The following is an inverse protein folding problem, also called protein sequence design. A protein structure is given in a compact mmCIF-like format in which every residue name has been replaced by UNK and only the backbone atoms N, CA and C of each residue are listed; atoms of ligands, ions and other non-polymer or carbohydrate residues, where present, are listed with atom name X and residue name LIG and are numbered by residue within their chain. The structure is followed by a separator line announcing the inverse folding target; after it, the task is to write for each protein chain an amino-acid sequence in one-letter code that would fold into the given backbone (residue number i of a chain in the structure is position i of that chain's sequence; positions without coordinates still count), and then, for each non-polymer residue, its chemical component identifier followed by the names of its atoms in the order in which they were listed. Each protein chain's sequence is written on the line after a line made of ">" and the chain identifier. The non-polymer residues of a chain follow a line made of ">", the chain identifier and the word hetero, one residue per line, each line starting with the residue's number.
data_IF_549837598361
#
_entry.id   IF_549837598361
#
_cell.length_a   1.000
_cell.length_b   1.000
_cell.length_c   1.000
_cell.angle_alpha   90.00
_cell.angle_beta   90.00
_cell.angle_gamma   90.00
#
_symmetry.space_group_name_H-M   'P 1'
#
loop_
_entity.id
_entity.type
_entity.pdbx_description
1 polymer ?
#
# COMPACT_ATOMS: atom_id res chain seq x y z
N UNK A 1 -65.80 -2.21 7.62
CA UNK A 1 -64.12 -3.41 7.49
C UNK A 1 -63.48 -2.03 7.84
N UNK A 2 -63.00 -1.28 8.56
CA UNK A 2 -62.37 -0.24 9.23
C UNK A 2 -61.47 -0.93 9.57
N UNK A 3 -59.83 -0.41 9.06
CA UNK A 3 -58.90 -0.84 9.17
C UNK A 3 -58.20 -0.10 10.60
N UNK A 4 -57.63 -0.80 11.14
CA UNK A 4 -57.08 -0.72 12.75
C UNK A 4 -55.74 0.42 12.46
N UNK A 5 -55.89 1.56 13.36
CA UNK A 5 -54.97 2.41 13.86
C UNK A 5 -53.75 1.69 13.95
N UNK A 6 -52.27 1.95 13.89
CA UNK A 6 -51.02 1.51 14.50
C UNK A 6 -50.63 2.10 15.62
N UNK A 7 -49.88 1.52 16.76
CA UNK A 7 -49.80 1.88 17.96
C UNK A 7 -48.87 3.09 18.14
N UNK A 8 -49.53 3.88 19.23
CA UNK A 8 -48.60 4.81 19.27
C UNK A 8 -47.58 4.74 20.75
N UNK A 9 -46.21 4.89 20.09
CA UNK A 9 -45.19 4.60 20.86
C UNK A 9 -44.86 6.00 22.36
N UNK A 10 -45.14 5.37 23.40
CA UNK A 10 -44.92 6.77 24.49
C UNK A 10 -42.74 6.85 24.66
N UNK A 11 -42.83 7.92 23.96
CA UNK A 11 -41.54 8.28 24.75
C UNK A 11 -41.12 9.04 25.84
N UNK A 12 -40.66 7.91 26.70
CA UNK A 12 -39.24 8.91 27.99
C UNK A 12 -38.51 9.13 27.82
N UNK A 13 -38.60 11.00 27.77
CA UNK A 13 -36.79 11.32 27.34
C UNK A 13 -37.88 12.98 27.78
N UNK A 14 -37.52 13.13 29.06
CA UNK A 14 -37.65 14.24 30.25
C UNK A 14 -36.46 15.57 29.98
N UNK A 15 -35.38 15.45 28.81
CA UNK A 15 -34.35 16.53 28.60
C UNK A 15 -34.83 17.10 27.70
N UNK A 16 -35.26 18.62 27.65
CA UNK A 16 -35.41 19.56 26.20
C UNK A 16 -34.03 19.49 25.22
N UNK A 17 -33.92 18.75 24.55
CA UNK A 17 -32.91 19.09 23.49
C UNK A 17 -33.67 20.48 22.69
N UNK A 18 -32.68 21.36 22.14
CA UNK A 18 -33.15 22.26 20.89
C UNK A 18 -33.46 21.60 20.07
N UNK A 19 -34.80 21.36 19.68
CA UNK A 19 -35.77 21.67 18.45
C UNK A 19 -35.65 23.06 17.19
N UNK A 20 -35.84 22.74 16.20
CA UNK A 20 -35.58 23.62 15.95
C UNK A 20 -37.12 24.47 14.99
N UNK A 21 -37.28 25.44 14.97
CA UNK A 21 -38.42 26.57 14.78
C UNK A 21 -39.25 25.94 13.88
N UNK A 22 -38.65 25.57 12.81
CA UNK A 22 -39.02 25.48 11.21
C UNK A 22 -38.86 24.70 10.46
N UNK A 23 -40.37 23.98 10.05
CA UNK A 23 -40.40 23.04 9.28
C UNK A 23 -39.13 22.77 7.85
N UNK A 24 -38.49 23.31 7.46
CA UNK A 24 -37.81 23.18 6.44
C UNK A 24 -36.21 23.42 6.16
N UNK A 25 -35.74 23.24 7.69
CA UNK A 25 -34.70 22.87 7.95
C UNK A 25 -33.91 21.22 8.63
N UNK A 26 -33.73 20.29 7.12
CA UNK A 26 -33.20 19.31 7.75
C UNK A 26 -32.40 19.31 8.93
N UNK A 27 -32.22 18.45 10.36
CA UNK A 27 -31.58 18.27 10.98
C UNK A 27 -29.58 18.14 9.94
N UNK A 28 -28.55 19.12 10.47
CA UNK A 28 -27.36 18.71 9.97
C UNK A 28 -27.08 17.57 9.99
N UNK A 29 -26.85 16.39 8.95
CA UNK A 29 -25.91 15.11 9.69
C UNK A 29 -24.42 15.66 9.65
N UNK A 30 -24.39 15.91 11.79
CA UNK A 30 -23.30 15.83 11.99
C UNK A 30 -22.82 14.91 12.19
N UNK A 31 -21.54 14.76 11.06
CA UNK A 31 -20.70 13.62 10.79
C UNK A 31 -19.96 12.98 12.01
N UNK A 32 -20.63 12.10 13.10
CA UNK A 32 -20.30 11.63 14.27
C UNK A 32 -19.08 10.81 14.02
N UNK A 33 -17.94 11.11 13.41
CA UNK A 33 -16.63 10.48 13.51
C UNK A 33 -15.84 11.60 13.03
N UNK A 34 -14.78 11.97 13.24
CA UNK A 34 -13.74 11.67 14.07
C UNK A 34 -12.65 12.64 14.67
N UNK A 35 -13.38 12.75 16.31
CA UNK A 35 -12.38 13.88 17.06
C UNK A 35 -11.89 13.10 17.76
N UNK A 36 -11.63 12.01 18.25
CA UNK A 36 -10.14 11.04 18.26
C UNK A 36 -9.23 11.55 17.46
N UNK A 37 -8.52 12.36 18.08
CA UNK A 37 -6.84 12.64 17.60
C UNK A 37 -6.66 11.35 18.31
N UNK A 38 -5.67 10.18 17.61
CA UNK A 38 -5.06 8.79 17.96
C UNK A 38 -4.28 9.86 19.04
N UNK A 39 -4.36 9.63 20.24
CA UNK A 39 -3.74 9.56 21.16
C UNK A 39 -2.87 8.28 20.35
N UNK A 40 -1.29 8.71 20.81
CA UNK A 40 -0.66 7.72 20.34
C UNK A 40 -0.38 7.00 21.20
N UNK A 41 -1.47 6.27 22.03
CA UNK A 41 -1.57 4.68 22.30
C UNK A 41 0.38 4.40 22.30
N UNK A 42 0.91 4.16 22.52
CA UNK A 42 1.91 3.09 21.84
C UNK A 42 1.52 2.10 22.41
N UNK A 43 1.33 1.57 20.88
CA UNK A 43 0.38 0.08 21.08
C UNK A 43 1.92 -0.96 21.33
N UNK A 44 1.35 -1.79 22.51
CA UNK A 44 2.13 -2.80 22.71
C UNK A 44 2.40 -3.82 21.47
N UNK A 45 3.95 -3.85 21.49
CA UNK A 45 4.37 -5.02 21.00
C UNK A 45 3.82 -6.04 20.81
N UNK A 46 3.11 -6.43 19.50
CA UNK A 46 2.51 -8.17 19.56
C UNK A 46 3.79 -9.55 19.59
N UNK A 47 3.54 -10.05 20.72
CA UNK A 47 4.67 -11.52 20.85
C UNK A 47 4.32 -12.26 19.84
N UNK A 48 5.30 -12.73 19.15
CA UNK A 48 5.09 -13.88 17.96
C UNK A 48 6.07 -15.04 18.81
N UNK A 49 5.77 -16.32 19.31
CA UNK A 49 6.64 -17.55 19.79
C UNK A 49 6.91 -18.48 18.72
N UNK A 50 8.22 -18.90 18.26
CA UNK A 50 8.58 -19.63 17.31
C UNK A 50 9.47 -20.81 18.17
N UNK A 51 9.31 -21.94 18.19
CA UNK A 51 10.31 -23.07 18.91
C UNK A 51 10.85 -24.18 18.06
N UNK A 52 11.80 -25.09 18.61
CA UNK A 52 12.17 -26.16 18.49
C UNK A 52 12.11 -26.96 19.21
N UNK A 53 11.89 -28.04 19.10
CA UNK A 53 11.82 -29.27 20.03
C UNK A 53 12.99 -30.11 19.84
N UNK A 54 13.39 -30.65 20.96
CA UNK A 54 14.27 -32.20 20.92
C UNK A 54 13.63 -33.11 20.45
N UNK A 55 14.40 -34.38 20.48
CA UNK A 55 13.69 -35.71 20.61
C UNK A 55 12.28 -36.38 21.40
N UNK A 56 12.41 -35.40 22.65
CA UNK A 56 11.35 -35.86 23.37
C UNK A 56 10.52 -34.37 23.45
N UNK A 57 10.11 -33.71 22.58
CA UNK A 57 9.17 -33.02 22.45
C UNK A 57 9.16 -31.44 23.20
N UNK A 58 10.51 -31.46 24.07
CA UNK A 58 10.36 -30.46 25.01
C UNK A 58 11.16 -29.07 23.52
N UNK A 59 10.64 -28.02 24.12
CA UNK A 59 11.31 -26.77 23.19
C UNK A 59 12.71 -25.94 24.00
N UNK A 60 13.56 -26.62 22.78
CA UNK A 60 15.26 -26.42 23.42
C UNK A 60 15.67 -25.24 22.46
N UNK A 61 14.88 -24.37 21.84
CA UNK A 61 15.16 -23.32 21.48
C UNK A 61 13.59 -22.75 21.08
N UNK A 62 13.97 -21.55 21.92
CA UNK A 62 12.77 -20.23 21.35
C UNK A 62 13.07 -18.84 20.64
N UNK A 63 12.36 -18.69 20.03
CA UNK A 63 12.43 -17.27 19.62
C UNK A 63 11.10 -16.77 19.89
N UNK A 64 11.42 -15.34 20.55
CA UNK A 64 9.88 -14.64 20.56
C UNK A 64 10.69 -13.37 19.79
N UNK A 65 9.72 -12.89 19.04
CA UNK A 65 9.50 -11.93 18.02
C UNK A 65 8.87 -10.49 18.31
N UNK A 66 8.82 -9.49 18.76
CA UNK A 66 7.67 -8.22 18.97
C UNK A 66 7.78 -7.60 17.70
N UNK A 67 6.19 -7.63 17.23
CA UNK A 67 5.92 -6.62 16.23
C UNK A 67 4.93 -5.90 16.14
N UNK A 68 5.03 -5.17 14.87
CA UNK A 68 3.45 -3.99 15.00
C UNK A 68 2.31 -4.94 14.48
N UNK A 69 2.21 -6.10 14.34
CA UNK A 69 1.42 -6.96 14.19
C UNK A 69 -0.34 -6.55 14.61
N UNK A 70 -1.39 -7.08 14.14
CA UNK A 70 -2.44 -6.90 15.18
C UNK A 70 -2.76 -7.50 15.77
N UNK A 71 -2.61 -8.82 16.00
CA UNK A 71 -2.27 -10.34 16.91
C UNK A 71 -1.13 -11.81 16.89
N UNK A 72 -0.50 -11.57 17.50
CA UNK A 72 0.23 -12.79 17.64
C UNK A 72 -0.45 -14.05 16.45
N UNK A 73 -1.28 -14.40 15.75
CA UNK A 73 -1.80 -15.16 14.76
C UNK A 73 -1.46 -14.51 13.35
N UNK A 74 -1.20 -13.12 13.79
CA UNK A 74 -1.26 -12.38 12.41
C UNK A 74 0.72 -12.22 11.80
N UNK A 75 1.11 -12.63 10.63
CA UNK A 75 2.31 -12.35 10.08
C UNK A 75 3.12 -10.91 11.23
N UNK A 76 4.19 -11.45 11.56
CA UNK A 76 5.39 -10.03 12.40
C UNK A 76 5.51 -9.16 11.42
N UNK A 77 5.13 -8.23 12.06
CA UNK A 77 4.97 -6.65 10.91
C UNK A 77 6.05 -5.54 11.17
N UNK A 78 6.99 -5.45 10.55
CA UNK A 78 8.06 -4.38 11.19
C UNK A 78 7.13 -3.48 10.26
N UNK A 79 8.26 -1.95 10.27
CA UNK A 79 7.88 -0.43 9.42
C UNK A 79 9.41 -0.34 9.46
N UNK A 80 9.72 0.69 8.34
CA UNK A 80 11.33 1.01 8.19
C UNK A 80 11.65 2.00 9.18
N UNK A 81 12.85 1.89 9.66
CA UNK A 81 13.40 2.39 11.29
C UNK A 81 13.19 1.93 12.11
N UNK A 82 12.20 0.72 12.32
CA UNK A 82 11.81 -0.57 13.40
C UNK A 82 12.94 -1.19 13.29
N UNK A 83 13.47 -1.62 14.59
CA UNK A 83 14.70 -3.03 14.67
C UNK A 83 13.80 -4.30 14.80
N UNK A 84 14.41 -4.45 13.97
CA UNK A 84 13.44 -6.40 14.35
C UNK A 84 13.75 -6.73 16.07
N UNK A 85 13.29 -6.43 16.94
CA UNK A 85 13.37 -6.91 18.41
C UNK A 85 12.90 -7.91 18.74
N UNK A 86 13.52 -9.03 19.81
CA UNK A 86 13.02 -10.18 20.26
C UNK A 86 14.25 -10.85 21.23
N UNK A 87 13.69 -12.28 21.62
CA UNK A 87 14.40 -12.65 22.82
C UNK A 87 14.88 -14.17 22.28
N UNK A 88 15.70 -14.78 21.87
CA UNK A 88 16.55 -16.05 21.82
C UNK A 88 16.79 -16.60 23.23
N UNK A 89 15.54 -17.55 23.03
CA UNK A 89 16.13 -18.43 24.34
C UNK A 89 16.91 -20.23 23.93
N UNK A 90 18.33 -20.19 24.51
CA UNK A 90 18.36 -21.73 23.97
C UNK A 90 18.70 -22.60 25.25
N UNK A 91 17.95 -23.96 25.47
CA UNK A 91 17.99 -24.66 26.21
C UNK A 91 19.90 -25.51 26.04
N UNK A 92 20.12 -24.95 26.34
CA UNK A 92 22.09 -26.39 26.09
C UNK A 92 22.24 -27.56 26.96
N UNK A 93 22.28 -28.45 27.01
CA UNK A 93 22.84 -29.76 27.84
C UNK A 93 24.06 -29.79 27.58
N UNK A 94 24.20 -30.67 28.31
CA UNK A 94 25.78 -30.67 28.58
C UNK A 94 26.14 -31.94 27.77
N UNK A 95 27.34 -31.45 26.67
CA UNK A 95 27.79 -31.96 25.67
C UNK A 95 27.28 -31.43 24.46
N UNK A 96 26.45 -30.73 24.10
CA UNK A 96 25.80 -29.64 22.71
C UNK A 96 27.02 -29.15 21.99
N UNK A 97 27.35 -29.67 20.95
CA UNK A 97 28.38 -29.14 19.97
C UNK A 97 28.05 -28.09 19.33
N UNK A 98 27.54 -26.72 20.08
CA UNK A 98 27.73 -26.03 19.56
C UNK A 98 28.44 -25.02 18.52
N UNK A 99 28.54 -24.58 17.86
CA UNK A 99 29.65 -23.73 17.50
C UNK A 99 29.78 -22.37 16.91
N UNK A 100 28.36 -22.08 16.70
CA UNK A 100 27.60 -20.74 16.65
C UNK A 100 26.14 -20.65 16.43
N UNK A 101 25.91 -19.33 17.07
CA UNK A 101 24.59 -19.06 16.57
C UNK A 101 24.49 -17.66 15.92
N UNK A 102 23.86 -17.88 14.72
CA UNK A 102 23.80 -16.75 13.82
C UNK A 102 21.97 -16.52 13.35
N UNK A 103 21.59 -15.15 13.36
CA UNK A 103 20.50 -14.47 12.81
C UNK A 103 20.53 -13.91 11.48
N UNK A 104 19.80 -14.53 10.67
CA UNK A 104 20.51 -13.89 9.19
C UNK A 104 18.78 -13.17 8.91
N UNK A 105 18.57 -11.97 8.19
CA UNK A 105 17.77 -11.44 7.65
C UNK A 105 18.04 -11.32 6.00
N UNK A 106 16.61 -12.54 5.03
CA UNK A 106 16.92 -12.50 3.73
C UNK A 106 14.99 -11.65 3.27
N UNK A 107 15.48 -10.85 2.05
CA UNK A 107 14.85 -10.03 1.56
C UNK A 107 14.49 -10.85 0.13
N UNK A 108 13.51 -11.18 -0.85
CA UNK A 108 13.90 -11.99 -1.63
C UNK A 108 12.26 -11.24 -2.58
N UNK A 109 12.73 -11.49 -4.03
CA UNK A 109 11.48 -11.24 -5.11
C UNK A 109 11.27 -12.91 -5.51
N UNK A 110 10.26 -13.53 -5.63
CA UNK A 110 9.88 -14.35 -6.05
C UNK A 110 9.02 -14.61 -7.31
N UNK A 111 9.32 -15.23 -8.14
CA UNK A 111 8.57 -14.71 -9.72
C UNK A 111 8.22 -15.78 -10.22
N UNK A 112 8.32 -17.68 -9.37
CA UNK A 112 8.11 -18.70 -9.69
C UNK A 112 8.61 -20.03 -8.60
N UNK A 113 8.24 -20.81 -9.38
CA UNK A 113 8.63 -21.80 -7.80
C UNK A 113 10.05 -22.93 -8.33
N UNK A 114 10.65 -22.21 -9.70
CA UNK A 114 12.24 -22.92 -9.83
C UNK A 114 13.11 -21.97 -8.38
N UNK A 115 14.44 -22.78 -8.35
CA UNK A 115 15.47 -21.87 -7.62
C UNK A 115 15.81 -20.54 -8.26
N UNK A 116 15.69 -21.10 -9.55
CA UNK A 116 16.37 -19.59 -10.41
C UNK A 116 15.23 -18.36 -10.62
N UNK A 117 13.68 -18.58 -9.93
CA UNK A 117 12.97 -18.06 -10.11
C UNK A 117 12.79 -17.03 -8.87
N UNK A 118 13.93 -16.72 -7.69
CA UNK A 118 13.96 -16.69 -6.76
C UNK A 118 15.27 -15.19 -7.04
N UNK A 119 15.46 -14.23 -6.82
CA UNK A 119 16.05 -12.81 -6.15
C UNK A 119 16.30 -12.22 -4.97
N UNK A 120 17.34 -12.55 -4.40
CA UNK A 120 17.57 -12.33 -3.18
C UNK A 120 18.56 -10.72 -3.33
N UNK A 121 17.81 -9.98 -3.02
CA UNK A 121 18.08 -7.92 -3.14
C UNK A 121 18.97 -7.95 -1.49
N UNK A 122 18.14 -8.76 -0.11
CA UNK A 122 18.61 -8.62 0.98
C UNK A 122 19.46 -9.91 2.00
N UNK A 123 20.65 -9.71 2.08
CA UNK A 123 21.22 -10.53 2.74
C UNK A 123 22.15 -10.44 3.95
N UNK A 124 21.22 -10.01 5.16
CA UNK A 124 22.22 -9.40 6.54
C UNK A 124 22.23 -10.65 7.59
N UNK A 125 23.83 -10.64 7.90
CA UNK A 125 23.77 -11.74 9.25
C UNK A 125 24.27 -10.86 10.74
N UNK A 126 23.61 -11.28 11.75
CA UNK A 126 24.22 -11.35 12.74
C UNK A 126 24.22 -12.11 13.62
N UNK A 127 25.44 -12.04 13.40
CA UNK A 127 26.34 -13.20 14.57
C UNK A 127 25.66 -12.60 16.26
N UNK A 128 24.90 -14.08 16.72
CA UNK A 128 24.35 -14.00 17.92
C UNK A 128 25.37 -14.44 18.64
N UNK A 129 26.43 -15.55 18.99
CA UNK A 129 27.18 -16.31 19.23
C UNK A 129 28.16 -17.18 18.85
N UNK A 130 29.55 -17.14 18.99
CA UNK A 130 30.31 -18.28 18.39
C UNK A 130 31.26 -18.72 19.58
N UNK A 131 31.70 -19.93 19.22
CA UNK A 131 32.58 -20.62 20.07
C UNK A 131 34.18 -20.00 20.28
N UNK A 132 34.44 -19.16 18.52
CA UNK A 132 35.53 -18.47 18.52
C UNK A 132 35.22 -17.50 19.60
N UNK A 133 35.90 -16.62 20.02
CA UNK A 133 36.69 -15.62 21.01
C UNK A 133 37.04 -14.22 19.64
N UNK A 134 36.74 -14.34 18.65
CA UNK A 134 37.57 -13.27 17.44
C UNK A 134 35.89 -13.00 16.93
N UNK A 135 34.66 -13.40 16.89
CA UNK A 135 34.03 -12.88 16.65
C UNK A 135 32.86 -12.23 17.58
N UNK A 136 32.63 -11.04 17.23
CA UNK A 136 31.20 -9.96 17.78
C UNK A 136 30.34 -11.13 18.06
N UNK A 137 30.16 -10.79 19.10
CA UNK A 137 28.92 -11.50 20.03
C UNK A 137 28.11 -10.67 20.23
N UNK A 138 26.82 -11.11 20.36
CA UNK A 138 25.40 -10.78 21.40
C UNK A 138 25.72 -10.73 22.68
N UNK A 139 25.81 -9.55 23.54
CA UNK A 139 25.35 -9.47 24.79
C UNK A 139 24.08 -10.66 25.19
N UNK A 140 24.99 -11.31 26.22
CA UNK A 140 23.94 -12.18 26.95
C UNK A 140 24.12 -12.14 28.44
N UNK A 141 22.38 -11.96 29.05
CA UNK A 141 22.36 -12.01 30.28
C UNK A 141 23.07 -13.51 31.36
N UNK A 142 22.76 -14.35 30.12
CA UNK A 142 23.08 -15.40 31.10
C UNK A 142 24.13 -15.72 31.39
N UNK A 143 24.77 -16.15 32.51
CA UNK A 143 26.20 -16.88 32.57
C UNK A 143 26.32 -17.92 31.97
N UNK A 144 25.79 -18.82 31.68
CA UNK A 144 25.72 -19.90 30.34
C UNK A 144 25.96 -19.69 28.84
N UNK A 145 26.12 -18.71 28.80
CA UNK A 145 26.61 -17.52 27.37
C UNK A 145 27.93 -17.11 27.37
N UNK A 146 28.60 -16.74 28.72
CA UNK A 146 29.90 -15.87 28.36
C UNK A 146 31.26 -16.69 28.32
N UNK A 147 30.53 -18.18 27.91
CA UNK A 147 32.71 -18.71 27.68
C UNK A 147 32.10 -19.43 26.26
N UNK A 148 33.03 -19.84 25.78
CA UNK A 148 33.20 -20.60 24.66
C UNK A 148 32.64 -22.24 24.73
N UNK A 149 31.58 -22.29 25.77
CA UNK A 149 30.63 -23.20 25.38
C UNK A 149 29.40 -22.88 26.37
N UNK A 150 28.42 -23.22 25.60
CA UNK A 150 27.19 -22.96 26.04
C UNK A 150 26.28 -23.52 26.99
N UNK A 151 26.02 -23.95 28.31
CA UNK A 151 25.47 -24.04 29.12
C UNK A 151 24.12 -23.71 29.73
N UNK A 152 23.54 -25.22 30.06
CA UNK A 152 22.35 -24.62 30.55
C UNK A 152 21.23 -23.55 29.57
N UNK A 153 20.01 -22.82 30.45
CA UNK A 153 19.49 -21.56 29.89
C UNK A 153 20.21 -20.34 29.84
N UNK A 154 20.40 -20.12 27.97
CA UNK A 154 21.08 -19.08 27.70
C UNK A 154 20.11 -18.14 26.69
N UNK A 155 20.48 -16.70 27.15
CA UNK A 155 19.07 -15.87 26.61
C UNK A 155 20.12 -15.01 25.63
N UNK A 156 19.61 -14.56 24.57
CA UNK A 156 19.90 -12.78 23.69
C UNK A 156 18.78 -12.53 23.12
N UNK A 157 19.25 -11.40 23.80
CA UNK A 157 17.93 -10.10 23.36
C UNK A 157 18.48 -9.77 22.35
N UNK A 158 17.78 -9.87 20.99
CA UNK A 158 17.68 -9.58 19.65
C UNK A 158 17.34 -8.13 19.26
N UNK A 159 17.93 -7.66 18.70
CA UNK A 159 17.66 -6.35 18.00
C UNK A 159 18.22 -6.12 16.54
N UNK A 160 18.14 -6.33 15.35
CA UNK A 160 18.59 -6.45 14.17
C UNK A 160 18.21 -5.39 13.52
N UNK A 161 19.17 -4.35 13.11
CA UNK A 161 18.30 -2.52 12.62
C UNK A 161 18.35 -3.08 10.44
N UNK A 162 17.36 -3.11 10.36
CA UNK A 162 17.42 -3.40 8.59
C UNK A 162 17.49 -1.96 7.96
N UNK A 163 18.77 -3.06 7.14
CA UNK A 163 19.19 -1.42 5.55
C UNK A 163 18.01 -0.74 5.23
N UNK A 164 17.55 0.30 5.48
CA UNK A 164 17.09 1.44 4.13
C UNK A 164 17.19 1.05 2.81
N UNK A 165 17.94 0.81 2.22
CA UNK A 165 18.65 0.31 0.85
C UNK A 165 19.28 -1.18 0.46
N UNK A 166 18.45 -1.85 -0.37
CA UNK A 166 19.73 -2.95 -1.13
C UNK A 166 20.47 -2.03 -2.02
N UNK A 167 21.55 -2.84 -2.33
CA UNK A 167 22.28 -2.30 -3.30
C UNK A 167 22.93 -3.61 -3.77
N UNK A 168 21.70 -3.57 -5.62
CA UNK A 168 21.88 -5.24 -6.52
C UNK A 168 22.54 -4.42 -8.29
N UNK A 169 23.03 -5.36 -8.14
CA UNK A 169 23.34 -5.35 -9.83
C UNK A 169 22.33 -4.79 -10.89
N UNK A 170 22.64 -3.91 -11.68
CA UNK A 170 21.57 -3.61 -12.76
C UNK A 170 21.97 -4.62 -13.85
N UNK A 171 21.39 -4.38 -14.94
CA UNK A 171 21.67 -5.06 -16.34
C UNK A 171 22.34 -4.55 -16.86
N UNK A 172 23.40 -3.67 -16.88
CA UNK A 172 24.29 -3.03 -17.21
C UNK A 172 25.27 -3.83 -16.52
N UNK A 173 25.40 -4.25 -15.27
CA UNK A 173 26.78 -4.82 -14.38
C UNK A 173 27.05 -3.68 -13.44
N UNK A 174 26.10 -2.10 -13.79
CA UNK A 174 26.61 -1.58 -12.14
C UNK A 174 25.71 -1.77 -11.09
N UNK A 175 26.20 -1.44 -10.17
CA UNK A 175 25.36 -1.54 -8.63
C UNK A 175 24.61 -0.66 -8.61
N UNK A 176 23.16 -0.55 -8.50
CA UNK A 176 22.27 0.40 -8.37
C UNK A 176 21.93 0.27 -6.73
N UNK A 177 21.57 1.12 -6.04
CA UNK A 177 20.47 1.57 -4.89
C UNK A 177 19.13 1.42 -4.74
N UNK A 178 19.01 0.59 -4.15
CA UNK A 178 16.99 0.94 -3.89
C UNK A 178 16.75 0.82 -2.61
N UNK A 179 15.34 1.39 -2.20
CA UNK A 179 14.95 1.01 -1.15
C UNK A 179 14.03 -0.12 -1.25
N UNK A 180 14.35 -0.68 -0.09
CA UNK A 180 13.63 -1.70 0.50
C UNK A 180 12.19 -1.70 0.12
N UNK A 181 11.27 -2.65 -0.90
CA UNK A 181 10.01 -2.72 -0.95
C UNK A 181 9.56 -3.31 -0.24
N UNK A 182 7.80 -2.50 -0.02
CA UNK A 182 6.86 -3.18 0.47
C UNK A 182 6.70 -4.70 0.65
N UNK A 183 6.21 -5.98 1.70
CA UNK A 183 6.09 -7.00 1.20
C UNK A 183 5.21 -7.15 0.35
N UNK A 184 4.53 -7.79 -0.62
CA UNK A 184 4.04 -7.99 -1.54
C UNK A 184 3.72 -9.19 -1.93
N UNK A 185 2.53 -9.51 -1.69
CA UNK A 185 1.78 -10.68 -2.49
C UNK A 185 0.00 -10.62 -2.61
N UNK A 186 -0.15 -10.60 -3.93
CA UNK A 186 -1.40 -10.40 -4.32
C UNK A 186 -1.82 -11.99 -5.33
N UNK A 187 -3.07 -12.33 -5.47
CA UNK A 187 -3.37 -13.48 -6.23
C UNK A 187 -3.44 -13.23 -7.31
N UNK A 188 -3.52 -11.99 -8.15
CA UNK A 188 -3.30 -11.72 -9.71
C UNK A 188 -2.12 -11.36 -10.18
N UNK A 189 -1.16 -11.49 -9.38
CA UNK A 189 0.15 -11.39 -10.23
C UNK A 189 1.16 -12.71 -10.28
N UNK A 190 1.99 -12.95 -10.77
CA UNK A 190 3.28 -13.92 -10.24
C UNK A 190 4.34 -13.36 -9.95
N UNK A 191 4.26 -12.34 -9.09
CA UNK A 191 5.70 -12.15 -8.28
C UNK A 191 5.21 -11.56 -6.64
N UNK A 192 5.78 -12.02 -6.21
CA UNK A 192 5.96 -11.54 -4.41
C UNK A 192 7.30 -11.07 -4.13
N UNK A 193 7.36 -10.32 -2.99
CA UNK A 193 8.42 -9.66 -2.36
C UNK A 193 8.07 -10.43 -0.64
N UNK A 194 9.09 -11.32 -0.34
CA UNK A 194 9.21 -11.64 0.69
C UNK A 194 10.39 -11.44 1.84
N UNK A 195 10.58 -11.46 2.97
CA UNK A 195 11.12 -11.40 4.07
C UNK A 195 11.00 -12.70 4.98
N UNK A 196 12.64 -12.81 5.41
CA UNK A 196 12.72 -14.05 6.31
C UNK A 196 13.55 -13.50 7.35
N UNK A 197 13.34 -13.84 8.62
CA UNK A 197 14.00 -14.07 10.06
C UNK A 197 14.64 -15.51 9.90
N UNK A 198 16.08 -16.11 9.84
CA UNK A 198 16.19 -17.38 10.00
C UNK A 198 17.53 -17.18 11.33
N UNK A 199 17.38 -18.17 12.22
CA UNK A 199 17.79 -18.54 12.99
C UNK A 199 18.61 -19.45 12.72
N UNK A 200 20.10 -19.76 12.64
CA UNK A 200 21.24 -20.89 12.30
C UNK A 200 21.68 -21.17 13.60
N UNK A 201 21.25 -22.39 14.05
CA UNK A 201 22.23 -23.06 15.31
C UNK A 201 23.33 -23.98 14.89
N UNK A 202 24.48 -23.87 14.24
CA UNK A 202 25.29 -24.55 13.81
C UNK A 202 26.43 -25.46 14.90
N UNK A 203 26.49 -26.61 14.04
CA UNK A 203 26.71 -27.84 15.14
C UNK A 203 27.88 -28.59 14.80
N UNK A 204 29.02 -28.83 15.47
CA UNK A 204 30.20 -29.23 15.02
C UNK A 204 29.77 -30.94 13.97
N UNK A 205 31.10 -30.72 13.20
CA UNK A 205 31.19 -31.59 12.34
C UNK A 205 30.35 -33.62 12.91
N UNK A 206 29.71 -33.61 11.79
CA UNK A 206 28.28 -35.41 12.37
C UNK A 206 27.37 -34.90 12.81
N UNK A 207 26.71 -33.48 13.21
CA UNK A 207 25.49 -32.97 13.12
C UNK A 207 24.93 -32.32 11.88
N UNK A 208 23.41 -32.01 12.38
CA UNK A 208 22.73 -31.15 11.47
C UNK A 208 22.90 -30.25 12.42
N UNK A 209 22.65 -28.85 10.96
CA UNK A 209 22.24 -27.34 11.90
C UNK A 209 20.70 -27.44 12.11
N UNK A 210 20.16 -26.52 13.03
CA UNK A 210 19.25 -26.59 13.43
C UNK A 210 18.69 -25.00 13.06
N UNK A 211 17.55 -25.11 12.39
CA UNK A 211 16.86 -23.96 11.85
C UNK A 211 15.69 -23.42 12.31
N UNK A 212 15.48 -22.29 12.74
CA UNK A 212 14.31 -21.85 12.89
C UNK A 212 14.10 -20.62 11.93
N UNK A 213 13.16 -20.62 11.13
CA UNK A 213 12.64 -19.82 9.91
C UNK A 213 11.15 -19.44 10.49
N UNK A 214 11.19 -18.19 10.23
CA UNK A 214 9.91 -17.34 9.66
C UNK A 214 9.90 -16.10 9.17
N UNK A 215 8.42 -16.23 8.44
CA UNK A 215 8.40 -14.97 7.65
C UNK A 215 8.26 -13.29 7.91
N UNK A 216 8.31 -12.37 7.93
CA UNK A 216 7.94 -11.16 8.43
C UNK A 216 7.28 -10.42 7.32
N UNK A 217 6.41 -9.43 7.61
CA UNK A 217 5.70 -8.00 6.70
C UNK A 217 6.79 -7.18 7.15
N UNK A 218 7.33 -6.45 5.66
CA UNK A 218 8.02 -5.39 6.50
C UNK A 218 7.16 -3.84 5.54
N UNK A 219 6.97 -2.78 6.22
CA UNK A 219 6.37 -1.93 5.38
C UNK A 219 7.29 -0.57 5.45
N UNK A 220 7.86 0.06 3.86
CA UNK A 220 8.44 0.85 3.94
C UNK A 220 7.96 2.64 4.34
N UNK A 221 8.36 3.90 5.10
CA UNK A 221 8.02 4.96 5.09
C UNK A 221 8.41 6.13 4.51
N UNK A 222 7.30 5.52 3.09
CA UNK A 222 7.45 6.96 2.47
C UNK A 222 6.55 7.93 2.59
N UNK A 223 7.17 9.26 2.50
CA UNK A 223 6.10 10.59 2.73
C UNK A 223 6.04 11.50 1.63
N UNK A 224 4.49 11.84 1.42
CA UNK A 224 4.81 12.77 0.58
C UNK A 224 5.62 14.30 1.52
N UNK A 225 5.79 15.55 0.31
CA UNK A 225 5.88 16.80 1.00
C UNK A 225 4.34 17.47 1.47
N UNK A 226 4.56 18.31 2.24
CA UNK A 226 3.04 18.64 2.61
C UNK A 226 2.26 19.50 1.46
N UNK A 227 1.07 19.72 1.44
CA UNK A 227 0.77 20.35 -0.10
C UNK A 227 0.83 21.91 0.53
N UNK A 228 0.65 22.58 -0.47
CA UNK A 228 0.52 24.29 -0.69
C UNK A 228 0.09 24.62 0.61
N UNK A 229 0.35 26.31 1.03
CA UNK A 229 -0.12 26.53 1.84
C UNK A 229 -1.53 26.68 2.06
N UNK A 230 -2.05 27.28 0.75
CA UNK A 230 -3.01 27.56 0.48
C UNK A 230 -4.08 26.19 0.49
N UNK A 231 -4.11 25.17 0.16
CA UNK A 231 -4.48 24.03 0.42
C UNK A 231 -4.29 23.00 1.85
N UNK A 232 -3.24 23.46 2.74
CA UNK A 232 -3.11 23.29 4.13
C UNK A 232 -4.22 24.07 4.84
N UNK A 233 -4.47 25.53 4.78
CA UNK A 233 -5.45 26.52 5.33
C UNK A 233 -6.82 25.74 5.02
N UNK A 234 -7.16 25.45 3.96
CA UNK A 234 -8.36 24.51 3.46
C UNK A 234 -8.66 23.49 4.35
N UNK A 235 -7.73 22.69 4.31
CA UNK A 235 -8.16 21.11 4.97
C UNK A 235 -8.15 21.16 6.78
N UNK A 236 -7.44 22.71 7.13
CA UNK A 236 -7.43 22.70 8.43
C UNK A 236 -8.54 23.22 8.70
N UNK A 237 -9.25 23.76 8.12
CA UNK A 237 -10.64 25.49 8.29
C UNK A 237 -12.25 24.50 8.19
N UNK A 238 -11.75 23.22 7.33
CA UNK A 238 -12.64 22.33 6.21
C UNK A 238 -13.60 23.32 5.19
N UNK A 239 -12.31 24.20 4.44
CA UNK A 239 -13.02 25.08 3.54
C UNK A 239 -13.22 24.35 2.27
N UNK A 240 -13.97 24.88 1.20
CA UNK A 240 -13.48 24.55 -0.27
C UNK A 240 -12.24 24.54 -0.72
N UNK A 241 -11.59 24.01 -1.90
CA UNK A 241 -10.19 23.74 -2.44
C UNK A 241 -9.74 24.11 -3.00
N UNK A 242 -9.01 25.50 -2.88
CA UNK A 242 -8.39 26.26 -3.93
C UNK A 242 -8.27 25.30 -5.44
N UNK A 243 -8.77 26.13 -6.29
CA UNK A 243 -8.51 25.66 -7.53
C UNK A 243 -7.08 25.74 -8.37
N UNK A 244 -6.65 25.50 -9.59
CA UNK A 244 -5.18 25.65 -9.73
C UNK A 244 -5.16 27.41 -10.22
N UNK A 245 -6.39 28.11 -10.70
CA UNK A 245 -6.64 29.62 -10.75
C UNK A 245 -5.81 30.27 -9.49
N UNK A 246 -6.66 29.65 -8.29
CA UNK A 246 -6.65 30.68 -7.04
C UNK A 246 -5.14 30.24 -6.51
N UNK A 247 -4.75 29.06 -6.52
CA UNK A 247 -3.51 28.32 -5.74
C UNK A 247 -2.34 27.50 -7.46
N UNK A 248 -2.06 28.17 -8.22
CA UNK A 248 -1.19 27.67 -9.12
C UNK A 248 -0.11 27.08 -8.74
N UNK A 249 0.64 27.29 -7.48
CA UNK A 249 1.75 26.63 -6.84
C UNK A 249 1.59 25.53 -6.18
N UNK A 250 0.21 25.30 -6.05
CA UNK A 250 -0.47 23.70 -5.20
C UNK A 250 -0.77 22.97 -6.63
N UNK A 251 -0.61 23.43 -7.74
CA UNK A 251 -1.27 22.55 -9.00
C UNK A 251 -0.04 22.17 -9.91
N UNK A 252 -0.40 21.47 -10.62
CA UNK A 252 0.55 20.28 -11.51
C UNK A 252 -0.26 20.58 -12.74
N UNK A 253 -0.56 22.09 -13.62
CA UNK A 253 -1.35 22.04 -14.82
C UNK A 253 -0.50 21.02 -16.25
N UNK A 254 -1.17 20.15 -16.58
CA UNK A 254 -0.54 18.95 -17.83
C UNK A 254 -0.70 20.35 -19.08
N UNK A 255 0.14 19.77 -19.97
CA UNK A 255 -0.16 20.11 -21.42
C UNK A 255 -1.53 20.05 -21.79
N UNK A 256 -2.04 20.66 -22.59
CA UNK A 256 -3.91 20.86 -23.24
C UNK A 256 -3.90 19.23 -24.05
N UNK A 257 -5.08 18.75 -24.21
CA UNK A 257 -4.73 17.63 -25.09
C UNK A 257 -5.99 17.91 -25.92
N UNK A 258 -6.19 17.78 -27.21
CA UNK A 258 -7.46 17.60 -28.29
C UNK A 258 -7.80 16.62 -28.02
N UNK A 259 -9.20 16.35 -27.48
CA UNK A 259 -10.63 14.97 -27.06
C UNK A 259 -11.17 15.67 -28.86
N UNK A 260 -11.48 14.36 -29.64
CA UNK A 260 -11.90 14.44 -30.66
C UNK A 260 -12.48 13.43 -31.04
N UNK A 261 -13.98 13.41 -31.18
CA UNK A 261 -14.59 12.38 -31.91
C UNK A 261 -16.10 12.74 -32.74
N UNK A 262 -16.80 11.69 -32.73
CA UNK A 262 -18.63 12.06 -33.88
C UNK A 262 -19.25 11.92 -32.58
N UNK A 263 -20.23 13.59 -32.82
CA UNK A 263 -21.21 13.06 -32.18
C UNK A 263 -22.56 13.15 -32.93
N UNK A 264 -23.41 12.37 -32.17
CA UNK A 264 -24.54 11.48 -33.26
C UNK A 264 -24.86 10.97 -34.45
N UNK A 265 -23.41 10.84 -34.68
CA UNK A 265 -23.09 10.09 -35.80
C UNK A 265 -22.76 10.87 -37.30
N UNK A 266 -22.86 11.84 -36.78
CA UNK A 266 -23.11 12.74 -38.07
C UNK A 266 -21.62 13.58 -38.14
N UNK A 267 -21.98 14.88 -36.24
CA UNK A 267 -20.96 15.55 -36.23
C UNK A 267 -19.54 15.64 -35.44
N UNK A 268 -18.72 16.26 -36.05
CA UNK A 268 -17.58 16.37 -35.78
C UNK A 268 -17.31 17.01 -34.44
N UNK A 269 -17.03 16.57 -33.51
CA UNK A 269 -16.43 17.43 -32.18
C UNK A 269 -15.25 17.39 -31.83
N UNK A 270 -14.57 18.55 -31.83
CA UNK A 270 -13.52 18.99 -30.95
C UNK A 270 -13.16 19.44 -30.11
N UNK A 271 -12.61 19.38 -28.53
CA UNK A 271 -13.02 20.38 -27.50
C UNK A 271 -11.62 19.91 -26.86
N UNK A 272 -10.76 21.27 -26.46
CA UNK A 272 -9.55 21.04 -25.37
C UNK A 272 -9.76 20.94 -24.19
N UNK A 273 -8.79 19.90 -23.56
CA UNK A 273 -8.89 19.34 -22.27
C UNK A 273 -7.37 19.75 -21.88
N UNK A 274 -7.76 20.38 -20.42
CA UNK A 274 -6.72 20.63 -19.78
C UNK A 274 -6.70 19.86 -18.35
N UNK A 275 -6.20 19.25 -17.84
CA UNK A 275 -5.66 18.37 -16.78
C UNK A 275 -5.16 19.18 -15.81
N UNK A 276 -5.29 19.09 -14.53
CA UNK A 276 -4.23 19.96 -13.06
C UNK A 276 -4.40 18.37 -12.45
N UNK A 277 -3.36 18.18 -11.64
CA UNK A 277 -2.92 17.42 -10.26
C UNK A 277 -2.80 18.10 -9.52
N UNK A 278 -3.31 17.77 -8.06
CA UNK A 278 -2.70 18.65 -6.99
C UNK A 278 -1.38 18.09 -6.33
N UNK A 279 -0.32 19.22 -6.37
CA UNK A 279 0.87 19.15 -5.67
C UNK A 279 1.02 18.04 -4.57
N UNK A 280 1.79 17.97 -4.14
CA UNK A 280 2.96 17.07 -4.81
C UNK A 280 2.23 15.62 -5.45
N UNK A 281 2.93 15.27 -6.57
CA UNK A 281 2.94 13.84 -7.26
C UNK A 281 2.92 13.42 -6.59
N UNK A 282 3.19 12.68 -5.38
CA UNK A 282 2.81 11.51 -4.41
C UNK A 282 1.88 12.14 -3.32
N UNK A 283 0.73 10.73 -2.74
CA UNK A 283 -0.43 10.69 -2.29
C UNK A 283 -0.06 9.50 -1.35
N UNK A 284 -0.36 9.61 -0.21
CA UNK A 284 -0.61 8.46 0.56
C UNK A 284 -1.87 7.77 0.57
N UNK A 285 -1.36 5.97 0.73
CA UNK A 285 -2.43 5.19 0.46
C UNK A 285 -3.79 5.52 1.46
N UNK A 286 -4.85 5.27 1.48
CA UNK A 286 -6.27 5.83 2.35
C UNK A 286 -6.66 6.87 2.30
N UNK A 287 -5.94 7.90 1.33
CA UNK A 287 -6.46 9.51 0.93
C UNK A 287 -7.10 9.74 -0.38
N UNK A 288 -7.18 10.73 -0.69
CA UNK A 288 -8.14 11.53 -1.65
C UNK A 288 -6.74 11.79 -2.63
N UNK A 289 -6.88 11.80 -4.05
CA UNK A 289 -6.23 12.66 -5.20
C UNK A 289 -6.33 13.41 -5.66
N UNK A 290 -6.98 14.71 -5.20
CA UNK A 290 -7.65 15.79 -5.95
C UNK A 290 -6.93 16.51 -7.47
N UNK A 291 -7.96 16.30 -8.06
CA UNK A 291 -7.79 16.39 -10.00
C UNK A 291 -8.82 17.93 -10.27
N UNK A 292 -8.27 18.44 -10.98
CA UNK A 292 -9.17 19.67 -11.65
C UNK A 292 -9.00 19.69 -13.41
N UNK A 293 -9.63 19.73 -14.29
CA UNK A 293 -10.46 19.90 -15.39
C UNK A 293 -10.90 21.02 -16.25
N UNK A 294 -10.37 21.39 -16.77
CA UNK A 294 -10.56 22.40 -17.83
C UNK A 294 -11.32 22.29 -19.58
N UNK A 295 -12.36 22.56 -19.67
CA UNK A 295 -12.68 21.92 -21.10
C UNK A 295 -12.95 23.33 -22.20
N UNK A 296 -12.27 23.38 -23.39
CA UNK A 296 -12.47 24.69 -23.91
C UNK A 296 -12.74 23.85 -25.72
N UNK A 297 -14.34 25.04 -25.75
CA UNK A 297 -14.63 24.59 -27.34
C UNK A 297 -15.77 25.82 -27.89
N UNK A 298 -15.28 25.57 -29.25
CA UNK A 298 -16.29 26.32 -29.75
C UNK A 298 -17.62 26.39 -30.05
N UNK A 299 -18.15 25.63 -29.48
CA UNK A 299 -19.51 25.25 -29.71
C UNK A 299 -20.33 24.44 -27.85
N UNK A 300 -20.97 25.45 -27.22
CA UNK A 300 -21.52 25.23 -26.20
C UNK A 300 -22.13 23.39 -26.37
N UNK A 301 -22.64 22.78 -26.90
CA UNK A 301 -23.27 21.69 -27.21
C UNK A 301 -22.24 20.63 -26.95
N UNK A 302 -20.94 21.00 -27.40
CA UNK A 302 -19.65 20.56 -27.74
C UNK A 302 -19.61 20.18 -25.88
N UNK A 303 -19.42 21.25 -25.19
CA UNK A 303 -19.10 21.40 -23.73
C UNK A 303 -20.13 20.74 -22.82
N UNK A 304 -21.43 20.98 -23.13
CA UNK A 304 -22.16 20.31 -22.28
C UNK A 304 -22.48 18.80 -22.09
N UNK A 305 -22.03 18.45 -23.41
CA UNK A 305 -21.66 16.47 -23.10
C UNK A 305 -20.70 16.61 -22.75
N UNK A 306 -19.52 16.91 -23.14
CA UNK A 306 -18.18 16.62 -22.60
C UNK A 306 -17.83 17.10 -21.29
N UNK A 307 -18.54 17.90 -20.50
CA UNK A 307 -18.56 18.40 -19.11
C UNK A 307 -19.73 17.94 -18.37
N UNK A 308 -19.89 16.85 -18.54
CA UNK A 308 -21.13 15.59 -17.89
C UNK A 308 -20.13 14.99 -16.71
N UNK A 309 -20.10 15.16 -15.76
CA UNK A 309 -19.30 14.30 -14.76
C UNK A 309 -19.16 12.63 -14.99
N UNK A 310 -20.26 12.47 -15.29
CA UNK A 310 -20.08 11.01 -15.89
C UNK A 310 -19.49 10.31 -17.03
N UNK A 311 -19.07 11.73 -18.10
CA UNK A 311 -18.27 11.29 -19.10
C UNK A 311 -16.91 11.68 -18.78
N UNK A 312 -16.63 12.16 -17.90
CA UNK A 312 -14.95 12.48 -17.53
C UNK A 312 -14.33 10.70 -17.08
N UNK A 313 -13.75 9.89 -17.81
CA UNK A 313 -13.11 9.02 -17.18
C UNK A 313 -11.38 9.42 -17.10
N UNK A 314 -11.14 9.33 -15.82
CA UNK A 314 -9.90 9.42 -14.94
C UNK A 314 -9.65 8.49 -13.89
N UNK A 315 -9.02 7.86 -14.40
CA UNK A 315 -8.17 6.65 -13.52
C UNK A 315 -6.36 6.54 -12.98
N UNK A 316 -6.68 6.46 -11.61
CA UNK A 316 -5.04 5.83 -10.90
C UNK A 316 -5.29 4.64 -11.82
N UNK A 317 -4.40 4.33 -12.70
CA UNK A 317 -3.31 2.41 -12.79
C UNK A 317 -2.30 2.48 -12.26
N UNK A 318 -2.23 1.11 -11.87
CA UNK A 318 -0.96 0.31 -11.49
C UNK A 318 -0.46 -0.43 -12.34
N UNK A 319 1.09 -0.21 -12.45
CA UNK A 319 1.70 -0.76 -13.55
C UNK A 319 2.50 -1.99 -12.50
N UNK A 320 2.95 -3.32 -12.17
CA UNK A 320 3.71 -4.60 -11.81
C UNK A 320 4.37 -4.68 -12.67
N UNK A 321 6.06 -4.60 -12.75
CA UNK A 321 6.28 -5.12 -13.72
C UNK A 321 7.36 -5.93 -13.06
N UNK A 322 8.07 -7.06 -13.52
CA UNK A 322 8.45 -7.65 -12.91
C UNK A 322 9.26 -8.98 -14.10
N UNK A 323 10.66 -9.32 -14.15
CA UNK A 323 11.48 -10.09 -14.67
C UNK A 323 11.54 -11.68 -14.33
N UNK A 324 11.11 -12.79 -15.20
CA UNK A 324 11.46 -14.18 -15.19
C UNK A 324 12.42 -14.78 -15.59
N UNK A 325 13.91 -15.25 -15.10
CA UNK A 325 14.90 -15.83 -15.59
C UNK A 325 14.45 -17.13 -16.58
N UNK A 326 13.32 -17.66 -16.51
CA UNK A 326 12.54 -18.95 -17.39
C UNK A 326 13.60 -19.25 -18.60
N UNK A 327 14.71 -19.99 -18.54
CA UNK A 327 15.13 -20.67 -19.63
C UNK A 327 15.16 -20.02 -21.10
N UNK A 328 15.10 -18.98 -21.48
CA UNK A 328 15.30 -18.69 -22.93
C UNK A 328 16.68 -18.38 -23.66
N UNK A 329 17.27 -19.40 -23.98
CA UNK A 329 19.00 -18.57 -24.46
C UNK A 329 18.55 -17.10 -25.07
N UNK A 330 17.81 -16.64 -25.30
CA UNK A 330 17.45 -15.36 -26.32
C UNK A 330 18.03 -13.86 -25.30
N UNK A 331 18.74 -13.00 -26.11
CA UNK A 331 19.46 -11.56 -25.15
C UNK A 331 17.95 -10.75 -24.84
N UNK A 332 16.82 -10.74 -25.21
CA UNK A 332 15.46 -10.11 -25.35
C UNK A 332 14.61 -10.44 -23.75
N UNK A 333 14.63 -9.62 -22.99
CA UNK A 333 14.53 -9.75 -22.22
C UNK A 333 12.99 -9.53 -21.29
N UNK A 334 12.08 -10.72 -21.71
CA UNK A 334 10.80 -10.42 -21.66
C UNK A 334 10.33 -10.02 -20.36
N UNK A 335 9.99 -9.27 -20.35
CA UNK A 335 9.22 -8.27 -18.79
C UNK A 335 7.91 -8.78 -18.54
N UNK A 336 7.31 -9.38 -18.00
CA UNK A 336 5.79 -9.38 -17.11
C UNK A 336 5.45 -8.52 -16.85
N UNK A 337 3.94 -8.21 -16.91
CA UNK A 337 3.58 -6.99 -16.80
C UNK A 337 2.10 -7.24 -16.60
N UNK A 338 1.62 -6.29 -15.48
CA UNK A 338 0.45 -6.36 -15.22
C UNK A 338 -0.28 -5.01 -14.93
N UNK A 339 -1.28 -4.64 -15.58
CA UNK A 339 -2.00 -3.11 -15.78
C UNK A 339 -2.90 -3.15 -15.41
N UNK A 340 -3.29 -2.48 -14.51
CA UNK A 340 -4.51 -2.52 -13.61
C UNK A 340 -5.29 -1.31 -13.30
N UNK A 341 -6.59 -1.06 -13.10
CA UNK A 341 -6.76 0.58 -12.69
C UNK A 341 -8.02 0.48 -11.19
N UNK A 342 -7.07 1.39 -10.85
CA UNK A 342 -7.30 1.21 -8.93
C UNK A 342 -7.75 1.80 -8.17
N UNK A 343 -8.58 2.91 -8.99
CA UNK A 343 -9.38 3.50 -9.07
C UNK A 343 -10.41 4.66 -10.07
N UNK A 344 -10.97 5.48 -10.24
CA UNK A 344 -11.39 6.26 -10.79
C UNK A 344 -12.02 7.27 -9.86
N UNK A 345 -12.02 8.66 -10.33
CA UNK A 345 -12.06 10.30 -10.35
C UNK A 345 -13.77 9.89 -10.52
N UNK A 346 -14.53 10.96 -8.90
CA UNK A 346 -15.73 11.53 -9.56
C UNK A 346 -15.49 12.65 -9.34
N UNK A 347 -16.44 12.76 -10.61
CA UNK A 347 -16.56 14.58 -10.68
C UNK A 347 -17.19 15.17 -10.45
N UNK A 348 -17.19 16.78 -10.48
CA UNK A 348 -18.33 17.60 -10.24
C UNK A 348 -18.00 19.14 -10.44
N UNK A 349 -19.44 19.79 -10.74
CA UNK A 349 -19.08 21.10 -11.29
C UNK A 349 -18.05 22.18 -10.34
N UNK A 350 -17.52 22.86 -11.10
CA UNK A 350 -16.50 23.76 -9.74
C UNK A 350 -17.44 25.14 -9.26
N UNK A 351 -17.17 25.11 -8.31
CA UNK A 351 -17.42 26.23 -7.40
C UNK A 351 -16.36 27.14 -7.58
N UNK A 352 -15.52 27.20 -7.48
CA UNK A 352 -14.76 28.23 -7.16
C UNK A 352 -14.57 29.13 -8.88
N UNK A 353 -14.74 28.27 -10.05
CA UNK A 353 -14.56 29.32 -11.24
C UNK A 353 -15.52 28.49 -11.94
N UNK A 354 -16.27 30.21 -12.60
CA UNK A 354 -17.59 30.17 -13.34
C UNK A 354 -17.82 29.92 -14.75
N UNK A 355 -18.36 28.87 -15.35
CA UNK A 355 -18.28 28.31 -16.82
C UNK A 355 -19.14 29.78 -17.71
N UNK A 356 -18.27 29.67 -18.95
CA UNK A 356 -18.32 30.56 -19.26
C UNK A 356 -19.46 30.10 -20.72
N UNK A 357 -19.38 30.95 -21.93
CA UNK A 357 -20.28 30.16 -22.76
C UNK A 357 -19.22 28.77 -24.30
N UNK A 358 -18.01 28.87 -23.78
CA UNK A 358 -16.58 28.39 -24.60
C UNK A 358 -15.69 27.47 -23.62
N UNK A 359 -16.19 27.57 -22.12
CA UNK A 359 -15.09 27.03 -21.12
C UNK A 359 -16.17 26.46 -20.17
N UNK A 360 -15.78 24.74 -19.40
CA UNK A 360 -16.44 24.45 -18.42
C UNK A 360 -15.48 23.97 -17.78
N UNK A 361 -15.49 23.71 -16.17
CA UNK A 361 -14.76 23.47 -15.11
C UNK A 361 -14.85 22.56 -14.70
N UNK A 362 -14.43 21.58 -14.12
CA UNK A 362 -14.49 20.27 -13.17
C UNK A 362 -13.62 20.03 -12.42
N UNK A 363 -14.45 19.99 -10.99
CA UNK A 363 -13.34 19.51 -9.78
C UNK A 363 -13.51 18.05 -9.79
N UNK A 364 -12.60 17.20 -9.28
CA UNK A 364 -12.82 15.60 -9.34
C UNK A 364 -11.90 15.05 -8.06
N UNK A 365 -12.13 13.91 -7.53
CA UNK A 365 -11.32 13.20 -6.51
C UNK A 365 -11.19 11.74 -7.11
N UNK A 366 -9.99 10.97 -6.90
CA UNK A 366 -9.84 9.39 -6.92
C UNK A 366 -9.70 9.37 -5.46
N UNK A 367 -10.24 8.57 -4.62
CA UNK A 367 -10.14 7.87 -3.56
C UNK A 367 -8.84 6.56 -3.94
N UNK A 368 -8.06 7.06 -3.15
CA UNK A 368 -7.09 5.79 -3.08
C UNK A 368 -7.34 4.57 -1.52
N UNK A 369 -7.18 3.55 -1.83
CA UNK A 369 -7.49 2.80 -1.31
C UNK A 369 -6.53 2.70 -0.32
N UNK A 370 -7.05 1.89 0.97
CA UNK A 370 -6.26 1.78 2.02
C UNK A 370 -4.90 0.66 2.05
N UNK A 371 -5.24 0.00 1.28
CA UNK A 371 -4.34 -1.10 0.76
C UNK A 371 -3.37 -0.88 -0.52
N UNK A 372 -3.46 0.44 -0.88
CA UNK A 372 -3.11 0.25 -1.81
C UNK A 372 -1.17 0.61 -1.98
N UNK A 373 -0.71 -0.86 -2.87
CA UNK A 373 0.69 -0.81 -2.18
C UNK A 373 1.29 0.66 -2.31
N UNK A 374 2.61 0.53 -2.46
CA UNK A 374 3.58 1.97 -2.66
C UNK A 374 4.11 1.54 -3.98
N UNK A 375 4.59 3.12 -4.11
CA UNK A 375 5.57 3.20 -5.48
C UNK A 375 6.86 2.48 -4.86
N UNK A 376 7.43 1.55 -5.68
CA UNK A 376 8.35 0.77 -5.20
C UNK A 376 9.13 0.30 -6.39
N UNK A 377 10.47 0.35 -6.36
CA UNK A 377 11.41 -0.61 -7.64
C UNK A 377 12.28 -1.06 -6.49
N UNK A 378 12.86 -2.67 -7.41
CA UNK A 378 14.04 -3.17 -6.86
C UNK A 378 14.90 -4.10 -7.74
N UNK A 379 15.72 -3.83 -8.14
CA UNK A 379 15.99 -4.71 -9.38
C UNK A 379 15.38 -4.96 -10.95
N UNK A 380 14.68 -5.76 -11.11
CA UNK A 380 13.50 -6.42 -12.09
C UNK A 380 12.55 -6.59 -11.51
N UNK A 381 12.11 -5.75 -10.63
CA UNK A 381 10.76 -5.73 -9.93
C UNK A 381 10.37 -4.09 -9.69
N UNK A 382 9.01 -3.42 -10.08
CA UNK A 382 8.70 -2.59 -10.14
C UNK A 382 7.07 -2.90 -9.82
N UNK A 383 6.67 -1.85 -8.85
CA UNK A 383 5.50 -1.36 -8.69
C UNK A 383 5.27 0.42 -9.07
N UNK A 384 4.45 1.08 -10.08
CA UNK A 384 4.35 2.16 -10.23
C UNK A 384 3.06 2.56 -11.01
N UNK A 385 3.08 4.03 -10.40
CA UNK A 385 0.75 4.00 -10.86
C UNK A 385 1.47 5.29 -11.83
N UNK A 386 0.25 5.67 -12.67
CA UNK A 386 0.03 6.88 -13.44
C UNK A 386 -1.51 7.78 -12.79
N UNK A 387 -1.85 8.39 -13.47
CA UNK A 387 -3.29 9.03 -13.68
C UNK A 387 -3.07 9.07 -15.04
N UNK A 388 -4.34 8.53 -15.73
CA UNK A 388 -4.45 8.00 -16.82
C UNK A 388 -6.01 8.59 -17.24
N UNK A 389 -5.86 9.99 -18.11
CA UNK A 389 -7.63 10.59 -19.05
C UNK A 389 -7.81 9.59 -19.92
N UNK A 390 -8.47 8.68 -19.93
CA UNK A 390 -9.26 8.12 -20.81
C UNK A 390 -10.04 8.68 -22.22
N UNK A 391 -10.58 8.46 -22.83
CA UNK A 391 -11.56 8.55 -23.83
C UNK A 391 -12.93 8.95 -22.77
N UNK A 392 -13.43 10.41 -23.28
CA UNK A 392 -14.56 10.55 -23.13
C UNK A 392 -16.02 9.32 -23.30
N UNK A 393 -16.76 9.09 -22.42
CA UNK A 393 -17.97 8.47 -22.37
C UNK A 393 -19.34 9.26 -22.48
N UNK A 394 -19.51 9.79 -23.34
CA UNK A 394 -20.92 10.75 -23.21
C UNK A 394 -22.05 9.54 -24.04
N UNK A 395 -23.04 9.63 -23.81
CA UNK A 395 -24.33 9.22 -24.68
C UNK A 395 -24.20 10.03 -26.13
N UNK A 396 -23.97 9.41 -27.22
CA UNK A 396 -23.88 9.94 -28.01
C UNK A 396 -22.73 10.55 -28.87
N UNK A 397 -21.45 10.32 -27.78
CA UNK A 397 -20.52 10.89 -27.97
C UNK A 397 -19.27 9.43 -28.67
N UNK A 398 -18.81 9.04 -29.46
CA UNK A 398 -17.91 8.45 -30.10
C UNK A 398 -16.20 8.74 -30.24
N UNK A 399 -15.27 8.35 -29.29
CA UNK A 399 -14.09 8.50 -30.49
C UNK A 399 -13.03 7.09 -30.05
N UNK A 400 -12.15 7.53 -31.27
CA UNK A 400 -10.94 6.20 -31.49
C UNK A 400 -9.70 6.28 -30.64
N UNK A 401 -9.79 7.40 -29.66
CA UNK A 401 -8.64 7.55 -28.77
C UNK A 401 -8.42 6.06 -28.02
N UNK A 402 -7.42 5.78 -27.66
CA UNK A 402 -7.61 4.72 -26.49
C UNK A 402 -6.68 5.18 -25.57
N UNK A 403 -6.17 6.59 -25.30
CA UNK A 403 -5.73 7.42 -24.26
C UNK A 403 -5.46 8.68 -24.42
N UNK A 404 -5.80 9.83 -23.74
CA UNK A 404 -5.63 11.04 -24.16
C UNK A 404 -4.10 11.57 -23.41
N UNK A 405 -3.94 11.23 -22.06
CA UNK A 405 -2.79 11.62 -21.48
C UNK A 405 -2.35 10.58 -20.27
N UNK A 406 -1.32 10.74 -20.10
CA UNK A 406 -0.82 9.48 -18.52
C UNK A 406 0.33 10.14 -17.72
N UNK A 407 -0.14 10.68 -16.87
CA UNK A 407 1.17 11.59 -15.88
C UNK A 407 1.03 10.38 -14.52
N UNK A 408 2.64 10.31 -14.64
CA UNK A 408 3.07 9.85 -13.75
C UNK A 408 3.03 10.11 -11.92
N UNK A 409 2.35 9.35 -11.52
CA UNK A 409 2.50 9.90 -9.53
C UNK A 409 3.28 8.27 -8.74
N UNK A 410 3.37 8.78 -7.55
CA UNK A 410 3.52 7.97 -6.64
C UNK A 410 2.80 7.68 -5.09
N UNK A 411 2.71 6.75 -5.30
CA UNK A 411 1.57 5.82 -3.48
C UNK A 411 2.73 5.98 -2.52
N UNK A 412 2.29 6.94 -1.08
CA UNK A 412 3.00 6.95 -0.12
C UNK A 412 2.27 5.71 0.97
N UNK A 413 3.49 5.24 1.56
CA UNK A 413 2.81 4.71 3.27
C UNK A 413 2.53 5.78 3.79
N UNK A 414 2.87 6.76 4.05
CA UNK A 414 2.44 7.53 5.12
C UNK A 414 1.91 8.62 4.88
N UNK A 415 0.92 9.46 5.46
CA UNK A 415 0.25 11.07 4.95
C UNK A 415 1.79 11.61 5.27
N UNK A 416 1.34 12.78 4.47
CA UNK A 416 2.30 14.44 4.45
C UNK A 416 2.28 15.28 6.14
N UNK A 417 3.12 15.45 6.15
CA UNK A 417 3.40 16.76 7.61
C UNK A 417 2.09 17.67 7.41
N UNK A 418 1.51 18.21 8.52
CA UNK A 418 0.65 18.76 8.74
C UNK A 418 -0.94 18.43 8.79
N UNK A 419 -2.20 19.18 7.64
CA UNK A 419 -3.73 18.97 8.32
C UNK A 419 -3.66 17.83 7.40
N UNK A 420 -5.03 16.78 7.67
CA UNK A 420 -5.34 15.44 7.30
C UNK A 420 -5.80 15.80 6.02
N UNK A 421 -5.59 15.25 4.76
CA UNK A 421 -6.30 15.28 3.49
C UNK A 421 -8.15 15.17 3.43
N UNK A 422 -9.10 15.82 3.33
CA UNK A 422 -10.63 15.88 3.38
C UNK A 422 -10.95 15.34 2.21
N UNK A 423 -11.78 14.59 1.90
CA UNK A 423 -12.58 14.17 0.60
C UNK A 423 -13.71 14.68 0.38
N UNK A 424 -13.89 15.45 -0.98
CA UNK A 424 -14.88 16.63 -1.20
C UNK A 424 -16.18 15.53 -1.82
N UNK A 425 -15.39 14.50 -2.34
CA UNK A 425 -16.39 13.67 -3.19
C UNK A 425 -17.71 12.72 -2.40
N UNK A 426 -18.31 12.90 -3.08
CA UNK A 426 -20.13 12.34 -2.15
C UNK A 426 -19.72 10.67 -1.98
N UNK A 427 -19.72 10.28 -0.74
CA UNK A 427 -19.41 9.02 -0.63
C UNK A 427 -19.96 8.05 -1.93
N UNK A 428 -19.18 7.43 -2.21
CA UNK A 428 -19.31 6.35 -3.31
C UNK A 428 -20.33 4.96 -2.52
N UNK A 429 -21.60 5.16 -2.94
CA UNK A 429 -22.70 4.24 -3.03
C UNK A 429 -21.85 3.06 -3.69
N UNK A 430 -21.84 2.16 -3.03
CA UNK A 430 -21.31 0.87 -4.05
C UNK A 430 -21.80 0.59 -5.22
N UNK A 431 -21.96 -0.01 -6.29
CA UNK A 431 -23.00 -0.50 -6.91
C UNK A 431 -22.53 -2.09 -6.74
N UNK A 432 -23.08 -2.67 -6.10
CA UNK A 432 -22.91 -3.94 -6.17
C UNK A 432 -22.69 -4.78 -7.23
N UNK A 433 -22.07 -4.94 -7.92
CA UNK A 433 -21.92 -5.58 -8.93
C UNK A 433 -20.15 -6.22 -9.32
N UNK A 434 -19.87 -6.81 -8.87
CA UNK A 434 -18.87 -8.15 -8.85
C UNK A 434 -19.90 -8.97 -9.08
N UNK A 435 -19.81 -9.04 -10.40
CA UNK A 435 -20.65 -9.84 -11.38
C UNK A 435 -20.29 -11.35 -10.15
N UNK A 436 -21.11 -11.89 -10.03
CA UNK A 436 -21.16 -14.00 -9.49
C UNK A 436 -21.44 -14.44 -10.40
N UNK A 437 -21.12 -15.33 -10.81
CA UNK A 437 -21.40 -17.19 -11.35
C UNK A 437 -20.95 -17.09 -12.93
N UNK A 438 -20.30 -17.93 -13.40
CA UNK A 438 -20.04 -19.01 -13.14
C UNK A 438 -19.25 -20.03 -11.91
N UNK A 439 -19.90 -20.71 -11.38
CA UNK A 439 -19.19 -21.63 -10.69
C UNK A 439 -18.76 -22.95 -11.31
N UNK A 440 -17.71 -23.30 -11.45
CA UNK A 440 -17.28 -24.42 -11.25
C UNK A 440 -16.47 -25.19 -9.76
N UNK A 441 -17.01 -26.04 -9.80
CA UNK A 441 -16.59 -26.60 -8.35
C UNK A 441 -15.00 -26.99 -8.74
N UNK A 442 -14.24 -26.70 -7.40
CA UNK A 442 -12.77 -27.39 -7.35
C UNK A 442 -12.81 -28.09 -7.45
N UNK A 443 -11.77 -29.63 -7.77
CA UNK A 443 -11.34 -30.74 -7.53
C UNK A 443 -10.03 -30.44 -5.89
N UNK A 444 -10.75 -31.29 -4.73
CA UNK A 444 -10.45 -31.35 -3.71
C UNK A 444 -8.50 -31.80 -3.91
N UNK A 445 -7.78 -31.07 -4.04
CA UNK A 445 -6.48 -31.61 -3.70
C UNK A 445 -5.79 -31.20 -2.09
N UNK A 446 -5.94 -32.32 -1.39
CA UNK A 446 -4.72 -32.04 -0.19
C UNK A 446 -3.59 -31.80 -0.48
N UNK A 447 -3.22 -30.46 0.03
CA UNK A 447 -1.76 -30.48 -0.25
C UNK A 447 -0.99 -30.58 1.09
N UNK A 448 -0.79 -32.19 1.36
CA UNK A 448 0.13 -32.03 2.48
C UNK A 448 1.71 -31.13 2.50
N UNK A 449 1.85 -30.28 3.84
CA UNK A 449 3.08 -29.56 4.13
C UNK A 449 4.32 -30.64 4.09
N UNK A 450 4.91 -31.05 3.72
CA UNK A 450 6.07 -31.91 4.13
C UNK A 450 7.07 -31.25 4.93
N UNK A 451 7.61 -31.57 5.93
CA UNK A 451 8.17 -30.61 7.15
C UNK A 451 10.29 -30.20 6.48
#
# INVERSE_FOLDING_TARGET
>A
MDASSPPRYRRFSTRPGPAPLSGSELPPYTRRNTLTQPINLHREPTEHVFQLADGKSRPWITLKVYSSAKSPRSLPTFFEKENITGLLELEAERGDSIQAITATVTGRIITGSGVDDCFVFLNQMQPVWSKSTDTPRVPSPSEGAASTKLLGHCIWPLSIALPRTATVPSGSGEMCSFRLPETFLERQTRVSVQYDLTIVVSRGKLRADNKIKTAFGYVPSTRPEPPSLLRQIAYQQFLPLPGPFSDPEGWKTLRPVSVRGVMFNAQRAESKCTLSLAKPLIYARGTVLPCFLTLEACESRILDLLSNPAAVVLSLRRRVRFYNKSNSSRRDVAWNETVEDMGTATWWTSTDVGNDTTTRHLEGEIRLAKDLRPTSEMGHFSISYSVVLCPFTAVGFSSDSVTLLSEPVEIATMHAKGPRTNAYSPPAYDSRSRRNDDATTPPEVSLTFVI
#
